data_IF_939544501534
#
_entry.id   IF_939544501534
#
_cell.length_a   1.000
_cell.length_b   1.000
_cell.length_c   1.000
_cell.angle_alpha   90.00
_cell.angle_beta   90.00
_cell.angle_gamma   90.00
#
_symmetry.space_group_name_H-M   'P 1'
#
loop_
_entity.id
_entity.type
_entity.pdbx_description
1 polymer ?
#
# COMPACT_ATOMS: atom_id res chain seq x y z
N UNK A 1 15.50 2.83 -16.19
CA UNK A 1 16.96 2.36 -16.05
C UNK A 1 16.72 3.07 -14.93
N UNK A 2 16.41 2.61 -13.63
CA UNK A 2 16.80 2.91 -12.35
C UNK A 2 18.13 2.57 -12.04
N UNK A 3 19.27 3.35 -12.13
CA UNK A 3 20.57 2.67 -11.23
C UNK A 3 20.37 3.48 -10.32
N UNK A 4 20.63 2.07 -9.00
CA UNK A 4 20.49 2.09 -7.67
C UNK A 4 22.00 2.31 -7.25
N UNK A 5 22.05 3.72 -6.71
CA UNK A 5 23.44 4.28 -5.62
C UNK A 5 23.05 2.87 -4.55
N UNK A 6 23.33 2.18 -4.26
CA UNK A 6 23.10 1.04 -3.28
C UNK A 6 24.36 1.17 -2.71
N UNK A 7 25.17 1.49 -2.59
CA UNK A 7 26.67 1.37 -1.36
C UNK A 7 26.75 2.57 -0.26
N UNK A 8 25.87 3.06 0.34
CA UNK A 8 25.89 3.62 1.56
C UNK A 8 25.31 3.21 2.66
N UNK A 9 24.66 2.38 3.37
CA UNK A 9 24.13 1.82 4.35
C UNK A 9 24.18 0.55 4.76
N UNK A 10 24.95 0.02 5.71
CA UNK A 10 24.69 -0.99 5.74
C UNK A 10 23.33 -1.85 6.41
N UNK A 11 23.13 -3.33 5.83
CA UNK A 11 22.52 -3.68 5.64
C UNK A 11 21.81 -4.46 7.21
N UNK A 12 22.61 -3.89 7.87
CA UNK A 12 22.54 -4.67 9.70
C UNK A 12 21.65 -3.57 10.43
N UNK A 13 21.24 -2.81 10.59
CA UNK A 13 20.78 -1.70 11.29
C UNK A 13 18.92 -1.07 11.11
N UNK A 14 18.79 -1.86 9.98
CA UNK A 14 17.07 -1.69 10.21
C UNK A 14 16.41 -2.72 10.88
N UNK A 15 16.49 -4.07 10.26
CA UNK A 15 16.23 -5.08 11.26
C UNK A 15 15.87 -4.98 12.38
N UNK A 16 16.47 -3.75 13.35
CA UNK A 16 16.35 -3.68 14.42
C UNK A 16 15.19 -2.80 14.86
N UNK A 17 14.27 -2.40 13.78
CA UNK A 17 13.14 -1.61 14.87
C UNK A 17 12.30 -2.51 14.72
N UNK A 18 11.20 -2.44 15.85
CA UNK A 18 10.14 -3.38 16.48
C UNK A 18 9.18 -3.80 15.71
N UNK A 19 8.20 -2.81 15.25
CA UNK A 19 7.52 -2.77 14.26
C UNK A 19 8.02 -3.60 12.36
N UNK A 20 8.90 -3.62 12.13
CA UNK A 20 9.74 -4.14 10.80
C UNK A 20 9.75 -5.15 11.22
N UNK A 21 10.24 -5.91 12.50
CA UNK A 21 10.57 -7.38 13.35
C UNK A 21 9.06 -8.20 12.79
N UNK A 22 7.91 -7.53 13.53
CA UNK A 22 6.74 -7.67 13.28
C UNK A 22 6.03 -7.88 12.01
N UNK A 23 6.53 -7.58 11.15
CA UNK A 23 6.07 -7.43 9.71
C UNK A 23 5.09 -6.41 9.61
N UNK A 24 4.93 -5.38 10.19
CA UNK A 24 4.17 -4.12 10.65
C UNK A 24 5.36 -2.69 10.06
N UNK A 25 5.62 -3.02 8.38
CA UNK A 25 6.65 -1.69 8.36
C UNK A 25 5.84 -0.41 7.99
N UNK A 26 4.69 -0.13 8.00
CA UNK A 26 3.68 0.81 7.78
C UNK A 26 3.65 1.59 9.40
N UNK A 27 4.12 0.79 10.30
CA UNK A 27 4.04 1.24 11.91
C UNK A 27 5.71 1.72 12.30
N UNK A 28 6.51 2.02 11.09
CA UNK A 28 8.44 1.97 11.37
C UNK A 28 8.35 3.52 11.80
N UNK A 29 8.67 3.73 13.40
CA UNK A 29 9.38 4.49 14.03
C UNK A 29 10.41 5.54 14.08
N UNK A 30 11.32 4.83 13.02
CA UNK A 30 12.73 4.87 12.50
C UNK A 30 11.98 5.88 11.69
N UNK A 31 11.29 5.74 10.15
CA UNK A 31 11.40 6.60 9.25
C UNK A 31 11.16 8.21 9.42
N UNK A 32 10.39 8.36 10.53
CA UNK A 32 9.74 9.56 10.34
C UNK A 32 10.50 10.33 12.10
N UNK A 33 11.24 11.13 11.66
CA UNK A 33 11.99 11.67 12.91
C UNK A 33 11.43 13.24 13.11
N UNK A 34 10.28 13.31 12.86
CA UNK A 34 9.50 14.47 13.13
C UNK A 34 9.14 14.65 14.68
N UNK A 35 9.18 15.57 15.46
CA UNK A 35 8.83 15.75 16.56
C UNK A 35 7.33 16.38 17.23
N UNK A 36 6.95 16.81 16.35
CA UNK A 36 5.74 17.90 16.21
C UNK A 36 5.10 16.83 16.25
N UNK A 37 5.42 15.32 15.11
CA UNK A 37 4.27 14.00 15.37
C UNK A 37 4.23 13.08 16.64
N UNK A 38 5.12 13.22 17.08
CA UNK A 38 5.01 12.98 18.97
C UNK A 38 4.31 13.69 19.41
N UNK A 39 5.04 14.83 19.87
CA UNK A 39 3.54 16.21 20.87
C UNK A 39 2.39 15.95 20.66
N UNK A 40 2.15 16.25 19.03
CA UNK A 40 0.31 15.79 19.09
C UNK A 40 0.14 14.63 19.42
N UNK A 41 0.34 13.28 18.60
CA UNK A 41 -0.02 11.90 18.86
C UNK A 41 0.16 11.05 19.68
N UNK A 42 1.36 12.02 20.93
CA UNK A 42 1.80 11.16 21.75
C UNK A 42 3.10 10.02 21.16
N UNK A 43 3.10 9.30 19.83
CA UNK A 43 3.90 8.48 19.12
C UNK A 43 4.48 9.08 17.87
N UNK A 44 5.77 8.79 17.06
CA UNK A 44 5.77 8.76 15.83
C UNK A 44 4.75 7.94 15.18
N UNK A 45 4.30 8.16 14.07
CA UNK A 45 3.84 7.67 12.86
C UNK A 45 4.78 7.47 12.06
N UNK A 46 5.21 6.70 10.98
CA UNK A 46 6.07 5.98 9.87
C UNK A 46 5.84 7.49 8.82
N UNK A 47 7.17 7.28 8.14
CA UNK A 47 7.63 7.92 7.36
C UNK A 47 6.78 7.85 6.03
N UNK A 48 6.21 8.75 5.18
CA UNK A 48 5.45 8.52 4.44
C UNK A 48 5.51 9.21 3.23
N UNK A 49 5.71 8.95 1.52
CA UNK A 49 6.08 9.62 0.94
C UNK A 49 5.07 10.91 0.19
N UNK A 50 5.81 11.50 -0.02
CA UNK A 50 4.49 13.03 -0.78
C UNK A 50 3.79 13.71 0.03
N UNK A 51 3.76 13.25 1.32
CA UNK A 51 2.70 13.53 2.34
C UNK A 51 3.00 14.61 3.45
N UNK A 52 2.09 14.51 4.46
CA UNK A 52 2.53 16.15 5.16
C UNK A 52 3.91 15.52 5.70
N UNK A 53 4.34 16.94 6.41
CA UNK A 53 5.28 17.15 7.04
C UNK A 53 5.49 16.46 8.04
N UNK A 54 4.26 16.28 8.86
CA UNK A 54 4.55 15.82 10.39
C UNK A 54 4.66 13.98 10.07
N UNK A 55 4.49 13.12 8.97
CA UNK A 55 5.09 12.16 8.54
C UNK A 55 6.00 11.95 7.57
N UNK A 56 7.04 12.45 8.53
CA UNK A 56 8.54 12.94 8.25
C UNK A 56 8.92 13.78 6.63
N UNK A 57 7.78 14.42 6.08
CA UNK A 57 8.13 15.38 4.94
C UNK A 57 8.76 14.97 3.65
N UNK A 58 8.57 13.21 3.56
CA UNK A 58 9.83 12.99 2.39
C UNK A 58 9.12 13.11 1.36
N UNK A 59 9.98 13.51 0.26
CA UNK A 59 9.59 13.90 -1.48
C UNK A 59 8.59 12.47 -1.79
N UNK A 60 7.71 13.24 -2.40
CA UNK A 60 7.00 11.98 -3.38
C UNK A 60 7.50 11.50 -4.71
N UNK A 61 7.11 10.26 -5.20
CA UNK A 61 7.20 10.18 -6.19
C UNK A 61 6.97 10.07 -7.57
N UNK A 62 5.66 11.22 -7.62
CA UNK A 62 5.47 12.16 -8.97
C UNK A 62 6.61 12.71 -9.57
N UNK A 63 7.49 12.20 -9.95
CA UNK A 63 8.56 13.12 -10.47
C UNK A 63 9.38 11.63 -11.18
N UNK A 64 10.55 12.14 -11.98
CA UNK A 64 11.29 11.62 -12.78
C UNK A 64 12.48 10.79 -11.79
N UNK A 65 12.42 11.33 -10.41
CA UNK A 65 13.38 11.12 -9.72
C UNK A 65 13.10 10.58 -8.32
N UNK A 66 13.24 9.55 -7.49
CA UNK A 66 12.54 9.38 -5.89
C UNK A 66 13.73 9.16 -5.21
N UNK A 67 14.17 10.01 -3.90
CA UNK A 67 14.85 9.21 -2.95
C UNK A 67 14.15 8.44 -1.96
N UNK A 68 14.53 6.68 -2.22
CA UNK A 68 13.74 5.74 -1.57
C UNK A 68 14.98 5.53 -0.06
N UNK A 69 14.79 5.87 1.38
CA UNK A 69 15.30 5.77 2.13
C UNK A 69 15.23 3.93 2.65
N UNK A 70 16.22 3.69 2.89
CA UNK A 70 16.80 2.37 3.11
C UNK A 70 16.17 1.26 2.39
N UNK A 71 16.42 1.60 1.23
CA UNK A 71 16.34 0.62 -0.15
C UNK A 71 16.25 -0.59 -0.06
N UNK A 72 17.33 -0.80 0.68
CA UNK A 72 17.60 -2.77 0.97
C UNK A 72 16.34 -3.00 1.60
N UNK A 73 15.62 -2.40 2.44
CA UNK A 73 14.13 -2.91 3.12
C UNK A 73 12.83 -2.49 2.40
N UNK A 74 12.84 -1.76 1.69
CA UNK A 74 11.84 -0.87 1.50
C UNK A 74 11.46 -0.98 -0.31
N UNK A 75 12.76 -1.52 -1.43
CA UNK A 75 12.16 -1.93 -2.84
C UNK A 75 12.17 -3.43 -2.70
N UNK A 76 11.21 -3.73 -3.73
CA UNK A 76 11.00 -5.02 -4.01
C UNK A 76 11.42 -5.29 -5.39
N UNK A 77 12.55 -5.92 -5.42
CA UNK A 77 13.03 -6.07 -6.91
C UNK A 77 12.15 -6.53 -8.02
N UNK A 78 11.52 -6.32 -9.19
CA UNK A 78 10.78 -6.82 -9.91
C UNK A 78 11.32 -7.81 -10.83
N UNK A 79 10.55 -8.85 -11.18
CA UNK A 79 11.25 -9.80 -11.97
C UNK A 79 11.26 -9.64 -13.70
N UNK A 80 12.63 -9.76 -14.51
CA UNK A 80 12.92 -9.21 -15.45
C UNK A 80 11.69 -9.72 -16.72
N UNK A 81 10.70 -10.54 -16.19
CA UNK A 81 9.23 -10.42 -17.27
C UNK A 81 8.22 -9.74 -17.08
N UNK A 82 8.09 -9.14 -15.94
CA UNK A 82 6.98 -8.00 -15.25
C UNK A 82 7.76 -6.25 -16.25
N UNK A 83 6.92 -5.79 -16.87
CA UNK A 83 7.09 -4.65 -17.68
C UNK A 83 7.22 -3.66 -16.06
N UNK A 84 7.81 -2.77 -16.26
CA UNK A 84 8.09 -1.75 -15.12
C UNK A 84 6.65 -0.99 -14.84
N UNK A 85 5.74 -0.80 -15.67
CA UNK A 85 4.75 -0.26 -15.47
C UNK A 85 3.96 -0.85 -14.72
N UNK A 86 3.93 -2.40 -14.93
CA UNK A 86 2.74 -3.40 -14.15
C UNK A 86 3.19 -3.75 -12.57
N UNK A 87 4.48 -2.88 -12.43
CA UNK A 87 5.09 -3.11 -10.63
C UNK A 87 4.19 -2.66 -10.04
N UNK A 88 3.55 -3.04 -9.48
CA UNK A 88 2.63 -2.51 -8.65
C UNK A 88 2.56 -3.45 -7.22
N UNK A 89 3.30 -2.97 -6.36
CA UNK A 89 3.48 -3.62 -4.80
C UNK A 89 1.96 -3.10 -4.13
N UNK A 90 1.08 -3.96 -4.17
CA UNK A 90 -0.16 -3.78 -2.98
C UNK A 90 -0.35 -4.90 -2.57
N UNK A 91 0.32 -4.78 -1.00
CA UNK A 91 -0.46 -6.35 0.03
C UNK A 91 -1.71 -5.41 0.65
N UNK A 92 -3.15 -5.49 0.64
CA UNK A 92 -3.78 -5.36 1.63
C UNK A 92 -3.41 -6.54 2.66
N UNK A 93 -4.47 -6.77 3.79
CA UNK A 93 -4.25 -7.53 4.68
C UNK A 93 -5.57 -6.91 4.97
N UNK A 94 -6.66 -7.97 5.16
CA UNK A 94 -7.74 -8.15 6.01
C UNK A 94 -7.86 -9.46 6.25
N UNK A 95 -8.50 -9.69 7.90
CA UNK A 95 -8.74 -10.46 8.31
C UNK A 95 -10.20 -11.46 7.82
N UNK A 96 -10.67 -11.45 6.68
CA UNK A 96 -11.62 -12.34 6.00
C UNK A 96 -11.08 -13.99 5.40
N UNK A 97 -12.22 -15.01 5.48
CA UNK A 97 -11.78 -16.20 5.27
C UNK A 97 -12.60 -16.62 4.28
N UNK A 98 -12.17 -17.50 3.74
CA UNK A 98 -13.14 -18.36 2.44
C UNK A 98 -14.50 -18.51 2.43
N UNK A 99 -15.13 -17.75 1.78
CA UNK A 99 -16.80 -18.05 1.80
C UNK A 99 -17.26 -17.06 2.11
N UNK A 100 -16.64 -16.08 2.83
CA UNK A 100 -17.69 -14.67 3.56
C UNK A 100 -18.19 -13.82 2.07
N UNK A 101 -18.67 -13.41 3.20
CA UNK A 101 -19.44 -11.87 2.30
C UNK A 101 -18.42 -10.55 2.60
N UNK A 102 -18.31 -9.78 2.39
CA UNK A 102 -17.45 -8.35 2.10
C UNK A 102 -18.00 -7.67 1.94
N UNK A 103 -18.58 -6.35 2.49
CA UNK A 103 -18.60 -5.12 2.42
C UNK A 103 -17.51 -3.94 2.35
N UNK A 104 -17.38 -3.42 0.89
CA UNK A 104 -16.48 -2.54 0.67
C UNK A 104 -17.25 -1.18 0.62
N UNK A 105 -16.80 0.01 1.67
CA UNK A 105 -17.25 1.35 1.54
C UNK A 105 -16.31 2.23 0.90
N UNK A 106 -16.90 2.51 -0.42
CA UNK A 106 -16.34 3.04 -1.43
C UNK A 106 -15.61 2.28 -2.79
N UNK A 107 -16.02 2.80 -3.95
CA UNK A 107 -16.34 2.34 -5.00
C UNK A 107 -14.59 3.17 -5.70
N UNK A 108 -14.16 3.33 -5.27
CA UNK A 108 -13.05 4.03 -5.84
C UNK A 108 -11.68 2.96 -6.26
N UNK A 109 -10.64 3.46 -6.16
CA UNK A 109 -9.15 2.81 -6.95
C UNK A 109 -9.30 1.73 -5.99
N UNK A 110 -9.07 2.02 -5.03
CA UNK A 110 -8.39 1.30 -3.75
C UNK A 110 -9.83 0.08 -3.77
N UNK A 111 -11.00 0.50 -3.23
CA UNK A 111 -12.05 -0.23 -3.62
C UNK A 111 -12.20 -1.57 -4.52
N UNK A 112 -11.91 -1.25 -5.77
CA UNK A 112 -11.36 -1.99 -6.32
C UNK A 112 -10.72 -2.95 -6.23
N UNK A 113 -9.42 -2.29 -5.84
CA UNK A 113 -8.11 -3.33 -5.31
C UNK A 113 -8.55 -4.57 -4.78
N UNK A 114 -9.14 -3.66 -3.37
CA UNK A 114 -10.03 -5.18 -2.28
C UNK A 114 -10.69 -5.81 -2.53
N UNK A 115 -11.59 -5.31 -3.59
CA UNK A 115 -12.32 -6.17 -4.37
C UNK A 115 -12.00 -7.54 -4.59
N UNK A 116 -10.57 -6.83 -6.24
CA UNK A 116 -9.91 -8.10 -6.12
C UNK A 116 -9.28 -9.12 -5.45
N UNK A 117 -8.34 -8.24 -4.44
CA UNK A 117 -8.40 -9.07 -3.08
C UNK A 117 -9.16 -10.23 -2.78
N UNK A 118 -9.90 -9.89 -2.34
CA UNK A 118 -11.01 -10.63 -1.63
C UNK A 118 -11.39 -11.41 -2.46
N UNK A 119 -11.79 -11.45 -3.78
CA UNK A 119 -12.35 -12.62 -4.26
C UNK A 119 -11.33 -13.37 -4.82
N UNK A 120 -9.41 -13.35 -4.95
CA UNK A 120 -8.46 -13.95 -4.94
C UNK A 120 -8.55 -15.16 -3.57
N UNK A 121 -8.90 -13.96 -2.28
CA UNK A 121 -8.75 -15.11 -1.32
C UNK A 121 -10.44 -16.06 -0.88
N UNK A 122 -10.83 -16.38 -2.16
CA UNK A 122 -12.30 -16.97 -2.33
C UNK A 122 -13.46 -16.46 -1.81
N UNK A 123 -13.86 -15.32 -1.17
CA UNK A 123 -14.72 -14.49 -0.65
C UNK A 123 -16.04 -15.10 -1.75
N UNK A 124 -17.27 -15.27 -1.03
CA UNK A 124 -18.67 -15.56 -1.91
C UNK A 124 -19.13 -14.54 -2.45
N UNK A 125 -19.54 -13.25 -1.85
CA UNK A 125 -19.86 -11.71 -2.54
C UNK A 125 -19.16 -10.98 -1.94
N UNK A 126 -19.00 -10.15 -3.23
CA UNK A 126 -18.61 -8.32 -2.54
C UNK A 126 -19.63 -7.91 -2.28
N UNK A 127 -20.08 -6.78 -1.93
CA UNK A 127 -21.04 -5.63 -2.06
C UNK A 127 -20.65 -3.84 -1.96
N UNK A 128 -20.33 -3.54 -2.41
CA UNK A 128 -20.06 -2.00 -2.66
C UNK A 128 -21.06 -0.82 -2.18
N UNK A 129 -20.67 -0.56 -1.28
CA UNK A 129 -21.10 0.85 -0.65
C UNK A 129 -20.85 2.44 -1.49
N UNK A 130 -20.93 3.13 -1.67
CA UNK A 130 -20.75 4.31 -2.69
C UNK A 130 -21.91 5.20 -3.20
N UNK A 131 -21.81 6.14 -3.49
CA UNK A 131 -22.76 7.17 -4.28
C UNK A 131 -22.83 7.14 -5.62
N UNK A 132 -22.82 7.30 -6.28
CA UNK A 132 -23.59 7.45 -8.11
C UNK A 132 -22.72 8.80 -8.47
N UNK A 133 -21.58 8.61 -9.39
CA UNK A 133 -22.51 7.94 -10.43
C UNK A 133 -20.95 6.45 -10.29
N UNK A 134 -20.41 6.28 -9.18
CA UNK A 134 -19.34 5.21 -9.04
C UNK A 134 -19.73 3.81 -9.54
N UNK A 135 -21.41 3.78 -8.42
CA UNK A 135 -21.96 2.80 -8.26
C UNK A 135 -21.96 1.74 -10.22
N UNK A 136 -22.82 2.75 -10.86
CA UNK A 136 -23.12 2.55 -12.07
C UNK A 136 -22.16 2.79 -12.98
N UNK A 137 -20.99 3.18 -12.89
CA UNK A 137 -18.98 2.92 -13.45
C UNK A 137 -19.24 1.96 -13.12
N UNK A 138 -18.91 0.97 -12.16
CA UNK A 138 -18.71 -0.03 -11.98
C UNK A 138 -19.44 -1.12 -12.45
N UNK A 139 -20.47 -1.08 -12.56
CA UNK A 139 -21.97 -2.03 -13.01
C UNK A 139 -21.52 -1.98 -14.83
N UNK A 140 -20.97 -1.05 -15.22
CA UNK A 140 -21.15 -0.80 -16.53
C UNK A 140 -19.53 -1.32 -17.17
N UNK A 141 -18.19 -1.41 -16.42
CA UNK A 141 -16.66 -1.32 -17.04
C UNK A 141 -16.41 -2.62 -16.42
N UNK A 142 -17.16 -3.64 -15.32
CA UNK A 142 -16.23 -4.54 -15.10
C UNK A 142 -17.01 -5.93 -15.61
N UNK A 143 -15.77 -7.05 -15.33
CA UNK A 143 -15.77 -7.76 -16.28
C UNK A 143 -17.09 -9.07 -15.57
N UNK A 144 -18.08 -9.02 -16.40
CA UNK A 144 -19.08 -9.95 -16.28
C UNK A 144 -18.70 -11.30 -15.62
N UNK A 145 -17.29 -12.30 -15.60
CA UNK A 145 -17.27 -13.40 -15.14
C UNK A 145 -17.05 -13.24 -13.45
N UNK A 146 -17.07 -11.99 -12.90
CA UNK A 146 -17.25 -11.50 -11.30
C UNK A 146 -18.30 -11.18 -11.22
N UNK A 147 -19.39 -10.98 -11.81
CA UNK A 147 -20.41 -9.72 -11.45
C UNK A 147 -21.40 -11.02 -10.67
N UNK A 148 -21.70 -12.24 -10.76
CA UNK A 148 -22.65 -13.08 -10.28
C UNK A 148 -22.31 -12.85 -8.90
N UNK A 149 -21.16 -12.36 -8.42
CA UNK A 149 -20.52 -11.94 -7.11
C UNK A 149 -20.28 -10.82 -6.68
N UNK A 150 -20.57 -10.06 -7.10
CA UNK A 150 -20.37 -8.33 -6.76
C UNK A 150 -21.89 -7.42 -6.94
#
# INVERSE_FOLDING_TARGET
MFTLASDMWPRSRLHAATYCKKKQSSQCKKTNANAIAKAIYGVRTAGMFGYSHLTGGIAGGQAEYVRVPFGDVNLLELPDDVPDENGKSNTLDAGFEKGDSVAIFGAGPIGHRARVFALDRGVNKVIFVDTEPRLSYIKSHFPWKYMPRV
#
